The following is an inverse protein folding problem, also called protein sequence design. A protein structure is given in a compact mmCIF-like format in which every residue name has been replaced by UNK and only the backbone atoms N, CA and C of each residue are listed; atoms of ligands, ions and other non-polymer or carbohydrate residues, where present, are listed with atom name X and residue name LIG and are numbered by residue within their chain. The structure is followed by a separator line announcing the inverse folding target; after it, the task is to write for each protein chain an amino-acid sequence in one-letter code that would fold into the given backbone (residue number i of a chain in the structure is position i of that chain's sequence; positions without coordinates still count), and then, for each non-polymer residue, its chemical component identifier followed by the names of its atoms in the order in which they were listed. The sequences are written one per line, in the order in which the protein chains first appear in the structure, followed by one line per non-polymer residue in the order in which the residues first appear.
data_IF_257147667330
#
_entry.id   IF_257147667330
#
_cell.length_a   1.000
_cell.length_b   1.000
_cell.length_c   1.000
_cell.angle_alpha   90.00
_cell.angle_beta   90.00
_cell.angle_gamma   90.00
#
_symmetry.space_group_name_H-M   'P 1'
#
loop_
_entity.id
_entity.type
_entity.pdbx_description
1 polymer ?
#
# COMPACT_ATOMS: atom_id res chain seq x y z
N UNK A 1 -8.37 5.30 -11.36
CA UNK A 1 -9.08 6.63 -11.01
C UNK A 1 -9.12 6.74 -9.44
N UNK A 2 -9.25 8.11 -9.21
CA UNK A 2 -8.77 8.62 -7.63
C UNK A 2 -10.51 8.83 -6.85
N UNK A 3 -10.05 8.41 -5.42
CA UNK A 3 -11.33 8.47 -4.55
C UNK A 3 -11.28 10.01 -4.07
N UNK A 4 -12.76 10.53 -4.17
CA UNK A 4 -12.67 12.32 -3.37
C UNK A 4 -13.94 11.93 -3.52
N UNK A 5 -14.48 12.89 -1.50
CA UNK A 5 -15.61 13.35 -1.45
C UNK A 5 -17.01 11.88 -1.62
N UNK A 6 -16.23 10.91 -1.33
CA UNK A 6 -16.99 9.71 -1.44
C UNK A 6 -17.65 8.86 -2.03
N UNK A 7 -17.08 9.19 -3.71
CA UNK A 7 -16.99 8.93 -5.38
C UNK A 7 -15.77 8.44 -5.89
N UNK A 8 -15.79 8.14 -6.60
CA UNK A 8 -14.31 7.58 -7.82
C UNK A 8 -14.66 8.57 -8.59
N UNK A 9 -13.24 9.24 -8.97
CA UNK A 9 -13.36 10.05 -10.05
C UNK A 9 -12.44 9.61 -11.46
N UNK A 10 -12.70 9.73 -12.54
CA UNK A 10 -11.56 9.86 -13.76
C UNK A 10 -10.36 10.48 -13.68
N UNK A 11 -9.27 10.45 -13.93
CA UNK A 11 -7.70 10.98 -13.54
C UNK A 11 -7.06 10.33 -14.55
N UNK A 12 -6.04 11.06 -15.08
CA UNK A 12 -4.81 10.37 -15.45
C UNK A 12 -3.82 9.19 -15.08
N UNK A 13 -3.83 8.49 -15.59
CA UNK A 13 -2.75 7.52 -14.73
C UNK A 13 -1.51 8.71 -13.58
N UNK A 14 -0.97 8.99 -14.40
CA UNK A 14 -0.36 10.45 -13.47
C UNK A 14 -0.84 11.22 -12.37
N UNK A 15 -2.17 11.37 -12.75
CA UNK A 15 -2.63 11.93 -11.57
C UNK A 15 -2.85 11.07 -10.08
N UNK A 16 -3.24 9.94 -10.70
CA UNK A 16 -3.53 8.77 -9.40
C UNK A 16 -2.31 8.65 -9.09
N UNK A 17 -1.02 8.50 -9.20
CA UNK A 17 0.25 8.47 -9.05
C UNK A 17 0.39 9.70 -7.85
N UNK A 18 0.20 11.29 -8.55
CA UNK A 18 0.12 12.07 -7.85
C UNK A 18 -0.63 12.25 -6.60
N UNK A 19 -2.02 11.96 -6.57
CA UNK A 19 -2.71 11.91 -5.73
C UNK A 19 -2.05 11.00 -4.26
N UNK A 20 -2.23 9.60 -5.03
CA UNK A 20 -1.58 8.95 -3.86
C UNK A 20 -0.05 8.94 -2.99
N UNK A 21 1.01 9.52 -3.60
CA UNK A 21 2.07 10.28 -3.40
C UNK A 21 1.96 11.46 -2.32
N UNK A 22 1.08 11.96 -2.45
CA UNK A 22 0.81 13.50 -1.55
C UNK A 22 -0.09 12.87 0.01
N UNK A 23 -1.00 11.48 -0.48
CA UNK A 23 -2.07 11.33 0.70
C UNK A 23 -1.04 10.45 1.06
N UNK A 24 0.01 9.90 0.71
CA UNK A 24 0.85 9.04 1.85
C UNK A 24 1.63 9.70 2.54
N UNK A 25 2.14 10.83 1.54
CA UNK A 25 3.27 11.89 2.58
C UNK A 25 2.26 12.24 4.01
N UNK A 26 1.05 13.07 3.68
CA UNK A 26 0.38 13.81 4.30
C UNK A 26 0.55 12.78 5.81
N UNK A 27 0.18 11.47 5.41
CA UNK A 27 -0.35 10.57 6.36
C UNK A 27 1.19 10.10 7.07
N UNK A 28 2.00 9.33 6.52
CA UNK A 28 3.45 8.91 7.13
C UNK A 28 4.09 10.57 7.77
N UNK A 29 3.98 11.90 7.23
CA UNK A 29 4.25 12.98 7.84
C UNK A 29 3.18 12.80 9.30
N UNK A 30 1.97 12.67 9.29
CA UNK A 30 1.04 12.66 10.70
C UNK A 30 1.52 11.57 11.48
N UNK A 31 2.30 10.40 11.44
CA UNK A 31 3.15 9.53 12.06
C UNK A 31 4.26 9.72 12.43
N UNK A 32 4.56 10.67 12.08
CA UNK A 32 6.08 11.24 12.34
C UNK A 32 6.99 10.68 11.88
N UNK A 33 6.96 9.22 10.78
CA UNK A 33 7.68 8.78 10.04
C UNK A 33 8.75 9.78 8.52
N UNK A 34 9.64 9.59 8.57
CA UNK A 34 10.36 10.50 7.14
C UNK A 34 9.57 9.37 5.69
N UNK A 35 9.82 10.35 5.16
CA UNK A 35 9.67 9.15 3.46
C UNK A 35 10.28 10.35 2.47
N UNK A 36 11.14 9.56 1.64
CA UNK A 36 11.45 10.00 0.21
C UNK A 36 10.81 9.57 -1.35
N UNK A 37 10.77 10.79 -1.89
CA UNK A 37 9.79 10.33 -2.93
C UNK A 37 10.95 10.45 -4.26
N UNK A 38 11.22 9.46 -4.50
CA UNK A 38 12.05 9.40 -5.97
C UNK A 38 11.57 9.25 -7.21
N UNK A 39 12.03 10.23 -7.90
CA UNK A 39 11.46 10.59 -9.49
C UNK A 39 11.98 9.50 -10.30
N UNK A 40 11.30 8.56 -10.49
CA UNK A 40 11.84 7.26 -11.85
C UNK A 40 12.92 7.80 -12.99
N UNK A 41 12.59 9.28 -13.51
CA UNK A 41 12.66 9.47 -14.37
C UNK A 41 12.99 11.40 -14.24
N UNK A 42 14.43 11.49 -13.70
CA UNK A 42 14.61 13.09 -13.18
C UNK A 42 14.40 14.04 -14.14
N UNK A 43 14.24 15.14 -13.63
CA UNK A 43 14.11 16.66 -15.25
C UNK A 43 15.55 16.57 -15.51
N UNK A 44 15.67 17.03 -16.83
CA UNK A 44 16.90 17.13 -17.49
C UNK A 44 17.17 18.53 -16.76
N UNK A 45 18.59 18.34 -15.78
CA UNK A 45 18.86 19.66 -15.10
C UNK A 45 20.64 19.40 -15.48
N UNK A 46 21.25 20.83 -15.42
CA UNK A 46 22.38 20.59 -15.51
C UNK A 46 23.17 19.98 -14.09
N UNK A 47 23.44 18.56 -14.33
CA UNK A 47 23.93 17.41 -13.30
C UNK A 47 25.51 18.24 -13.27
N UNK A 48 25.49 18.50 -11.94
CA UNK A 48 26.71 18.63 -11.78
C UNK A 48 27.22 17.52 -11.72
N UNK A 49 28.69 17.07 -12.04
CA UNK A 49 29.19 15.82 -12.65
C UNK A 49 29.38 15.25 -11.38
N UNK A 50 28.75 15.43 -10.11
CA UNK A 50 28.62 14.83 -8.75
C UNK A 50 28.30 13.16 -9.00
N UNK A 51 28.15 11.57 -9.43
CA UNK A 51 27.80 10.66 -9.22
C UNK A 51 26.72 10.94 -7.90
N UNK A 52 25.86 11.04 -7.76
CA UNK A 52 25.02 10.80 -6.40
C UNK A 52 23.39 11.80 -6.92
N UNK A 53 22.65 10.96 -5.93
CA UNK A 53 21.03 11.50 -5.88
C UNK A 53 21.00 12.71 -5.39
N UNK A 54 20.44 13.35 -5.99
CA UNK A 54 20.57 15.13 -5.67
C UNK A 54 19.10 15.28 -5.18
N UNK A 55 18.63 15.86 -3.87
CA UNK A 55 17.44 16.33 -2.86
C UNK A 55 16.92 17.71 -3.82
N UNK A 56 15.57 17.78 -3.75
CA UNK A 56 14.76 18.37 -4.78
C UNK A 56 15.35 18.48 -6.17
N UNK A 57 15.74 17.57 -7.08
CA UNK A 57 15.79 17.19 -8.48
C UNK A 57 15.63 15.72 -8.52
N UNK A 58 16.22 15.16 -7.33
CA UNK A 58 15.98 12.97 -8.27
C UNK A 58 15.26 13.23 -6.91
N UNK A 59 15.16 13.27 -5.99
CA UNK A 59 13.76 13.18 -4.90
C UNK A 59 13.68 13.84 -4.01
N UNK A 60 12.36 13.84 -3.61
CA UNK A 60 12.17 14.79 -2.43
C UNK A 60 11.99 14.23 -0.93
N UNK A 61 12.85 14.69 -0.21
CA UNK A 61 12.01 14.12 1.42
C UNK A 61 11.16 15.18 2.50
N UNK A 62 10.41 14.17 2.98
CA UNK A 62 9.27 15.00 3.78
C UNK A 62 9.82 14.01 5.61
N UNK A 63 10.20 14.90 6.30
CA UNK A 63 10.62 14.39 7.35
C UNK A 63 9.81 15.51 8.40
N UNK A 64 9.17 15.14 9.34
CA UNK A 64 8.56 15.67 10.53
C UNK A 64 9.69 16.29 11.35
N UNK A 65 10.34 15.33 11.46
CA UNK A 65 12.05 15.92 12.40
C UNK A 65 12.52 17.46 11.52
N UNK A 66 12.86 17.64 10.47
CA UNK A 66 13.33 18.37 9.74
C UNK A 66 12.13 19.70 9.02
N UNK A 67 12.41 20.24 9.53
CA UNK A 67 11.06 21.71 9.39
C UNK A 67 9.96 21.54 9.79
N UNK A 68 9.29 22.73 8.69
CA UNK A 68 8.00 22.39 8.71
C UNK A 68 7.42 21.28 7.94
N UNK A 69 6.73 20.64 8.12
CA UNK A 69 5.55 19.80 7.61
C UNK A 69 4.80 20.07 6.18
N UNK A 70 3.88 20.77 6.67
CA UNK A 70 3.36 21.48 5.53
C UNK A 70 4.62 22.17 4.03
N UNK A 71 5.35 23.32 4.47
CA UNK A 71 5.89 23.28 3.47
C UNK A 71 7.18 22.16 2.75
N UNK A 72 7.04 21.28 3.08
CA UNK A 72 8.02 20.05 2.73
C UNK A 72 7.00 19.22 1.88
N UNK A 73 5.54 19.46 2.22
CA UNK A 73 4.35 19.00 1.48
C UNK A 73 4.46 19.74 0.05
N UNK A 74 4.00 21.20 0.58
CA UNK A 74 3.93 22.14 -0.51
C UNK A 74 4.94 21.94 -2.17
N UNK A 75 6.27 21.67 -1.30
CA UNK A 75 7.23 21.28 -1.90
C UNK A 75 7.00 20.33 -3.18
N UNK A 76 6.61 19.34 -2.39
CA UNK A 76 6.31 17.89 -3.16
C UNK A 76 5.49 18.20 -4.25
N UNK A 77 3.74 18.72 -3.60
CA UNK A 77 3.05 18.85 -4.84
C UNK A 77 3.55 19.39 -6.19
N UNK A 78 4.50 20.72 -5.36
CA UNK A 78 4.75 21.70 -6.55
C UNK A 78 5.98 20.96 -7.53
N UNK A 79 6.46 20.23 -7.05
CA UNK A 79 7.73 19.38 -7.89
C UNK A 79 6.64 18.56 -8.93
N UNK A 80 5.87 17.55 -8.08
CA UNK A 80 5.05 16.33 -8.92
C UNK A 80 4.30 16.90 -9.75
N UNK A 81 3.52 18.68 -9.90
CA UNK A 81 2.73 19.25 -10.19
C UNK A 81 3.50 19.90 -11.77
N UNK A 82 5.07 19.76 -11.80
CA UNK A 82 6.23 20.37 -12.98
C UNK A 82 6.35 19.02 -13.94
N UNK A 83 6.51 17.33 -12.98
CA UNK A 83 7.32 16.26 -13.52
C UNK A 83 5.92 16.29 -14.60
N UNK A 84 6.67 15.66 -15.78
CA UNK A 84 5.59 14.71 -16.52
C UNK A 84 6.13 13.36 -16.68
N UNK A 85 5.76 12.36 -17.08
CA UNK A 85 6.03 10.68 -17.05
C UNK A 85 6.30 10.63 -18.72
N UNK A 86 7.50 11.21 -18.79
CA UNK A 86 8.18 10.74 -20.10
C UNK A 86 9.34 9.66 -19.95
N UNK A 87 9.50 9.41 -20.67
CA UNK A 87 10.67 8.52 -21.35
C UNK A 87 10.70 6.64 -21.06
N UNK A 88 11.77 6.05 -20.57
CA UNK A 88 11.99 4.95 -20.19
C UNK A 88 11.75 4.04 -19.20
N UNK A 89 11.34 2.93 -18.82
CA UNK A 89 11.50 2.86 -17.22
C UNK A 89 12.22 2.49 -16.38
N UNK A 90 13.48 3.00 -16.34
CA UNK A 90 14.70 1.95 -15.65
C UNK A 90 14.63 1.82 -14.27
N UNK A 91 13.77 0.92 -14.04
CA UNK A 91 13.62 0.62 -12.60
C UNK A 91 14.84 -0.35 -12.47
N UNK A 92 15.76 -0.81 -12.66
CA UNK A 92 16.76 -1.64 -12.42
C UNK A 92 17.67 -0.58 -11.69
N UNK A 93 17.58 0.12 -12.53
CA UNK A 93 18.83 1.24 -11.77
C UNK A 93 18.42 2.14 -11.04
N UNK A 94 17.45 2.48 -10.69
CA UNK A 94 16.28 3.14 -9.83
C UNK A 94 16.99 2.52 -8.28
N UNK A 95 16.00 1.22 -8.29
CA UNK A 95 16.19 0.47 -7.46
C UNK A 95 17.54 -0.11 -6.46
N UNK A 96 18.60 0.23 -7.93
CA UNK A 96 20.03 -0.10 -7.06
C UNK A 96 20.82 0.99 -7.01
N UNK A 97 20.16 2.39 -7.52
CA UNK A 97 20.69 3.67 -6.56
C UNK A 97 19.94 3.85 -5.18
N UNK A 98 18.63 3.49 -5.21
CA UNK A 98 17.99 3.64 -3.90
C UNK A 98 18.43 2.10 -2.89
N UNK A 99 18.88 1.11 -3.25
CA UNK A 99 19.83 -0.30 -2.61
C UNK A 99 21.22 0.56 -1.79
N UNK A 100 21.80 1.16 -2.58
CA UNK A 100 22.93 1.56 -2.52
C UNK A 100 23.07 2.29 -1.12
N UNK A 101 22.17 3.28 -1.03
CA UNK A 101 21.46 4.33 -0.23
C UNK A 101 21.20 3.73 1.12
N UNK A 102 19.98 2.87 0.85
CA UNK A 102 19.69 1.98 2.43
C UNK A 102 20.75 1.29 3.15
N UNK A 103 21.47 0.66 1.69
CA UNK A 103 22.52 0.16 2.63
C UNK A 103 23.53 0.64 3.40
N UNK A 104 23.83 2.05 2.98
CA UNK A 104 24.38 2.75 3.98
C UNK A 104 24.14 3.19 5.34
N UNK A 105 22.73 3.15 5.35
CA UNK A 105 22.28 3.55 6.74
C UNK A 105 21.42 1.82 7.34
N UNK A 106 21.86 1.09 6.69
CA UNK A 106 21.48 -0.34 7.58
C UNK A 106 21.61 -0.91 8.75
N UNK A 107 23.17 -0.64 9.67
CA UNK A 107 23.26 -0.56 10.62
C UNK A 107 22.52 -0.22 11.19
N UNK A 108 22.47 1.31 11.55
CA UNK A 108 21.49 1.79 12.28
C UNK A 108 20.23 1.12 12.44
N UNK A 109 19.46 0.97 11.08
CA UNK A 109 18.19 0.44 11.14
C UNK A 109 18.24 -0.58 11.45
N UNK A 110 19.02 -1.50 11.50
CA UNK A 110 18.80 -2.73 12.32
C UNK A 110 18.59 -2.41 13.68
N UNK A 111 20.34 -1.83 14.26
CA UNK A 111 19.70 -1.40 15.85
C UNK A 111 18.89 -0.94 16.16
N UNK A 112 18.11 0.12 15.86
CA UNK A 112 17.04 0.68 15.95
C UNK A 112 15.60 -0.59 16.08
N UNK A 113 15.61 -1.37 15.11
CA UNK A 113 14.60 -2.02 15.03
C UNK A 113 13.90 -1.34 13.74
N UNK A 114 14.18 -0.96 13.04
CA UNK A 114 13.81 0.25 11.82
C UNK A 114 13.63 -1.35 11.07
N UNK A 115 12.69 -0.71 9.81
CA UNK A 115 12.34 -1.51 8.93
C UNK A 115 11.80 0.08 7.99
N UNK A 116 12.32 -0.06 6.46
CA UNK A 116 11.91 0.27 5.16
C UNK A 116 10.50 -0.11 4.73
N UNK A 117 9.87 0.69 4.21
CA UNK A 117 9.04 0.06 2.94
C UNK A 117 9.22 0.95 1.75
N UNK A 118 9.99 0.12 0.67
CA UNK A 118 10.18 0.46 -0.81
C UNK A 118 8.87 0.68 -1.83
N UNK A 119 8.03 1.40 -2.34
CA UNK A 119 7.06 1.53 -2.70
C UNK A 119 7.46 2.20 -4.15
N UNK A 120 7.42 1.39 -5.09
CA UNK A 120 7.31 1.39 -6.35
C UNK A 120 6.33 1.76 -7.18
N UNK A 121 5.62 2.80 -7.86
CA UNK A 121 4.58 3.01 -8.52
C UNK A 121 4.90 3.64 -9.81
N UNK A 122 4.60 2.77 -10.99
CA UNK A 122 4.95 2.15 -11.98
C UNK A 122 3.05 1.86 -12.98
N UNK A 123 3.50 2.30 -14.02
CA UNK A 123 2.16 2.00 -15.08
C UNK A 123 3.05 1.12 -16.09
N UNK A 124 3.86 0.78 -16.49
CA UNK A 124 4.66 0.22 -17.13
C UNK A 124 5.82 -1.08 -17.13
N UNK A 125 6.20 -1.93 -18.00
CA UNK A 125 7.55 -3.18 -17.62
C UNK A 125 8.70 -2.34 -17.74
N UNK A 126 9.87 -2.88 -16.96
CA UNK A 126 11.16 -2.22 -17.13
C UNK A 126 11.67 -2.30 -18.03
N UNK A 127 12.86 -1.16 -18.21
CA UNK A 127 13.75 -1.03 -19.42
C UNK A 127 14.43 -2.26 -19.49
N UNK A 128 14.65 -2.57 -18.44
CA UNK A 128 15.62 -3.96 -18.94
C UNK A 128 15.01 -5.00 -18.06
N UNK A 129 15.81 -6.17 -18.65
CA UNK A 129 14.97 -7.71 -18.65
C UNK A 129 14.82 -8.07 -17.13
N UNK A 130 13.26 -8.89 -17.18
CA UNK A 130 12.69 -9.24 -16.35
C UNK A 130 13.71 -9.98 -15.01
N UNK A 131 14.60 -10.44 -15.68
CA UNK A 131 15.50 -11.24 -14.80
C UNK A 131 16.34 -10.48 -13.76
N UNK A 132 16.78 -9.10 -14.41
CA UNK A 132 17.66 -8.22 -13.76
C UNK A 132 16.53 -7.30 -12.59
N UNK A 133 15.83 -7.34 -13.34
CA UNK A 133 14.81 -6.61 -12.22
C UNK A 133 14.75 -7.66 -11.14
N UNK A 134 14.54 -9.03 -10.87
CA UNK A 134 14.39 -9.97 -10.41
C UNK A 134 15.25 -10.31 -9.26
N UNK A 135 16.54 -10.10 -9.91
CA UNK A 135 18.16 -10.18 -8.94
C UNK A 135 18.00 -9.16 -8.12
N UNK A 136 17.94 -7.71 -9.16
CA UNK A 136 18.43 -6.73 -7.77
C UNK A 136 16.88 -6.56 -6.76
N UNK A 137 15.65 -7.13 -6.75
CA UNK A 137 14.22 -6.97 -5.25
C UNK A 137 14.79 -8.35 -5.19
N UNK A 138 15.35 -9.17 -5.24
CA UNK A 138 15.97 -10.39 -4.59
C UNK A 138 17.03 -9.65 -3.32
N UNK A 139 17.76 -9.18 -3.89
CA UNK A 139 18.97 -8.37 -3.62
C UNK A 139 18.90 -7.65 -2.39
N UNK A 140 17.78 -6.75 -2.73
CA UNK A 140 17.41 -5.80 -1.74
C UNK A 140 16.89 -6.34 -0.64
N UNK A 141 15.62 -7.28 -0.58
CA UNK A 141 14.77 -7.60 -0.01
C UNK A 141 15.65 -8.91 1.21
N UNK A 142 16.78 -9.30 0.44
CA UNK A 142 17.96 -10.81 1.55
C UNK A 142 19.00 -9.81 2.34
N UNK A 143 19.03 -8.56 1.78
CA UNK A 143 19.87 -7.56 2.27
C UNK A 143 19.89 -6.50 3.24
N UNK A 144 19.09 -6.11 2.85
CA UNK A 144 18.03 -5.00 3.44
C UNK A 144 17.02 -5.03 4.71
N UNK A 145 16.61 -4.72 5.82
CA UNK A 145 15.00 -4.98 6.33
C UNK A 145 13.96 -4.21 5.54
N UNK A 146 13.86 -4.23 4.18
CA UNK A 146 12.80 -3.85 3.19
C UNK A 146 11.83 -4.99 3.48
N UNK A 147 10.42 -4.25 2.92
CA UNK A 147 9.75 -4.57 2.46
C UNK A 147 8.75 -3.77 0.88
N UNK A 148 8.94 -4.44 0.04
CA UNK A 148 8.37 -3.95 -1.50
C UNK A 148 7.10 -3.97 -1.70
N UNK A 149 6.64 -2.47 -1.57
CA UNK A 149 4.90 -2.38 -2.78
C UNK A 149 5.32 -2.12 -3.92
N UNK A 150 4.68 -3.10 -5.05
CA UNK A 150 4.67 -2.40 -6.54
C UNK A 150 3.19 -2.11 -6.72
N UNK A 151 2.75 -0.93 -6.70
CA UNK A 151 1.55 -0.64 -6.94
C UNK A 151 1.69 0.17 -8.86
N UNK A 152 0.41 -0.54 -9.20
CA UNK A 152 0.48 -0.78 -10.56
C UNK A 152 -1.00 0.62 -11.17
N UNK A 153 -0.25 1.61 -11.63
CA UNK A 153 -1.22 2.97 -11.73
C UNK A 153 -1.54 2.75 -13.49
N UNK A 154 -1.91 1.27 -13.87
CA UNK A 154 -1.99 0.90 -15.17
C UNK A 154 -3.30 -0.21 -15.01
N UNK A 155 -4.09 -0.49 -16.33
CA UNK A 155 -5.14 -1.57 -16.42
C UNK A 155 -4.59 -2.68 -17.43
N UNK A 156 -3.17 -2.53 -18.10
CA UNK A 156 -2.97 -2.83 -18.77
C UNK A 156 -2.40 -4.73 -18.58
N UNK A 157 -3.11 -5.55 -19.03
CA UNK A 157 -2.89 -7.19 -18.47
C UNK A 157 -1.59 -7.34 -18.95
N UNK A 158 -0.80 -7.06 -20.40
CA UNK A 158 0.50 -7.58 -19.94
C UNK A 158 1.50 -6.86 -18.64
N UNK A 159 0.94 -5.82 -18.47
CA UNK A 159 2.31 -5.35 -17.16
C UNK A 159 1.41 -5.78 -15.70
N UNK A 160 0.65 -5.94 -15.23
CA UNK A 160 -0.38 -6.95 -14.51
C UNK A 160 0.06 -8.28 -14.67
N UNK A 161 0.17 -8.65 -15.84
CA UNK A 161 0.70 -10.17 -15.65
C UNK A 161 1.95 -9.99 -15.22
N UNK A 162 2.73 -9.60 -16.05
CA UNK A 162 4.51 -9.23 -15.41
C UNK A 162 4.35 -9.10 -14.29
N UNK A 163 4.36 -8.71 -13.47
CA UNK A 163 4.54 -7.88 -11.86
C UNK A 163 3.83 -9.10 -11.08
N UNK A 164 2.62 -9.86 -11.53
CA UNK A 164 2.10 -11.25 -11.18
C UNK A 164 2.88 -12.27 -10.70
N UNK A 165 3.58 -12.60 -12.47
CA UNK A 165 4.34 -13.47 -12.45
C UNK A 165 5.71 -13.53 -11.42
N UNK A 166 6.05 -11.84 -11.48
CA UNK A 166 7.60 -11.86 -10.93
C UNK A 166 7.20 -11.65 -8.95
N UNK A 167 6.21 -11.50 -8.69
CA UNK A 167 5.79 -12.11 -7.17
C UNK A 167 5.35 -13.69 -7.04
N UNK A 168 4.91 -14.37 -7.88
CA UNK A 168 5.00 -15.92 -7.94
C UNK A 168 6.42 -16.34 -7.93
N UNK A 169 7.54 -15.87 -8.46
CA UNK A 169 8.56 -16.51 -8.52
C UNK A 169 9.54 -15.94 -7.23
N UNK A 170 9.50 -14.51 -6.65
CA UNK A 170 10.31 -14.19 -5.92
C UNK A 170 10.22 -14.61 -4.43
N UNK A 171 9.19 -15.41 -4.12
CA UNK A 171 9.14 -15.64 -2.92
C UNK A 171 9.90 -14.90 -1.84
N UNK A 172 9.91 -13.56 -1.89
CA UNK A 172 10.28 -12.57 -1.42
C UNK A 172 8.95 -11.50 -0.30
N UNK A 173 9.67 -10.49 0.50
CA UNK A 173 8.03 -9.69 0.73
C UNK A 173 8.07 -8.53 -0.22
N UNK A 174 7.29 -9.45 -1.15
CA UNK A 174 6.87 -8.46 -2.21
C UNK A 174 5.23 -8.49 -2.05
N UNK A 175 4.62 -7.38 -2.46
CA UNK A 175 3.56 -6.93 -2.54
C UNK A 175 2.95 -6.58 -3.71
N UNK A 176 2.15 -7.17 -4.71
CA UNK A 176 1.68 -6.46 -6.14
C UNK A 176 0.29 -5.95 -6.15
N UNK A 177 -0.09 -4.24 -6.16
CA UNK A 177 -1.37 -3.49 -6.06
C UNK A 177 -1.64 -3.10 -7.53
N UNK A 178 -3.11 -3.85 -7.97
CA UNK A 178 -3.56 -3.27 -8.56
C UNK A 178 -4.75 -2.36 -8.55
N UNK A 179 -5.87 -2.10 -9.49
CA UNK A 179 -6.45 -0.77 -9.72
C UNK A 179 -8.11 -1.70 -7.98
N UNK A 180 -8.56 -0.67 -7.27
CA UNK A 180 -9.19 -1.08 -5.88
C UNK A 180 -10.45 -1.81 -6.17
N UNK A 181 -10.98 -1.13 -7.66
CA UNK A 181 -11.91 -2.97 -7.93
C UNK A 181 -11.54 -3.98 -8.23
N UNK A 182 -10.29 -4.50 -8.70
CA UNK A 182 -9.53 -5.46 -8.95
C UNK A 182 -9.74 -6.24 -8.08
N UNK A 183 -8.63 -5.63 -7.05
CA UNK A 183 -8.43 -6.03 -5.67
C UNK A 183 -9.65 -6.56 -4.59
N UNK A 184 -10.62 -5.48 -4.52
CA UNK A 184 -11.99 -5.95 -4.05
C UNK A 184 -12.81 -7.17 -4.94
N UNK A 185 -12.39 -7.40 -6.16
CA UNK A 185 -13.12 -8.56 -6.96
C UNK A 185 -12.38 -9.87 -6.16
N UNK A 186 -11.11 -9.67 -5.62
CA UNK A 186 -10.14 -10.67 -5.60
C UNK A 186 -10.53 -11.41 -4.07
N UNK A 187 -10.34 -10.15 -3.09
CA UNK A 187 -10.47 -9.99 -1.76
C UNK A 187 -12.00 -11.36 -1.46
N UNK A 188 -13.46 -10.87 -2.49
CA UNK A 188 -14.55 -11.03 -2.05
C UNK A 188 -14.55 -12.58 -2.86
N UNK A 189 -13.45 -12.75 -3.72
CA UNK A 189 -13.52 -14.20 -4.40
C UNK A 189 -13.19 -15.35 -3.92
N UNK A 190 -12.05 -14.82 -3.14
CA UNK A 190 -11.54 -15.14 -1.90
C UNK A 190 -12.11 -15.95 -0.60
N UNK A 191 -13.09 -15.38 -0.61
CA UNK A 191 -14.54 -15.66 0.11
C UNK A 191 -14.24 -14.65 1.27
N UNK A 192 -13.44 -13.49 1.49
CA UNK A 192 -13.09 -12.49 2.19
C UNK A 192 -14.09 -11.02 2.46
N UNK A 193 -15.44 -11.41 1.29
CA UNK A 193 -16.52 -10.44 1.02
C UNK A 193 -17.25 -10.20 2.84
N UNK A 194 -16.76 -10.35 3.72
CA UNK A 194 -17.26 -9.88 4.65
C UNK A 194 -16.90 -8.69 4.83
N UNK A 195 -15.53 -8.68 4.73
CA UNK A 195 -15.01 -6.88 4.38
C UNK A 195 -15.26 -6.79 3.62
N UNK A 196 -15.51 -4.64 3.33
CA UNK A 196 -15.43 -4.11 2.38
C UNK A 196 -14.15 -4.15 2.01
N UNK A 197 -13.30 -4.04 1.01
CA UNK A 197 -11.83 -3.77 0.48
C UNK A 197 -12.32 -2.30 0.11
N UNK A 198 -12.36 -0.96 1.38
CA UNK A 198 -12.20 -0.08 0.98
C UNK A 198 -11.26 0.98 0.52
N UNK A 199 -11.32 2.00 -0.04
CA UNK A 199 -10.08 3.08 -0.05
C UNK A 199 -8.77 3.21 1.06
N UNK A 200 -9.53 2.99 2.30
CA UNK A 200 -8.45 3.47 3.15
C UNK A 200 -7.91 2.02 3.03
N UNK A 201 -8.60 0.83 3.01
CA UNK A 201 -7.83 -0.96 3.51
C UNK A 201 -6.87 -0.74 2.15
N UNK A 202 -6.99 -0.24 0.63
CA UNK A 202 -6.20 -0.21 -0.30
C UNK A 202 -4.99 0.89 0.20
N UNK A 203 -5.05 2.01 0.64
CA UNK A 203 -4.01 2.94 0.68
C UNK A 203 -3.27 2.19 2.12
N UNK A 204 -3.71 1.46 2.69
CA UNK A 204 -2.46 0.91 4.08
C UNK A 204 -1.76 -0.31 3.47
N UNK A 205 -2.35 -0.92 2.49
CA UNK A 205 -1.48 -2.25 2.07
C UNK A 205 -0.42 -1.20 1.01
N UNK A 206 -1.07 -0.48 0.24
CA UNK A 206 0.05 0.47 -0.52
C UNK A 206 1.44 1.10 0.17
N UNK A 207 1.23 1.40 1.21
CA UNK A 207 2.35 1.96 1.98
C UNK A 207 2.93 1.04 3.14
N UNK A 208 2.83 -0.53 2.47
CA UNK A 208 3.17 -1.28 3.42
C UNK A 208 2.86 -1.61 4.65
N UNK A 209 2.03 -2.80 4.56
CA UNK A 209 1.70 -3.11 6.19
C UNK A 209 2.74 -4.51 6.68
N UNK A 210 3.25 -4.39 7.63
CA UNK A 210 3.83 -5.56 8.48
C UNK A 210 2.91 -6.91 9.00
N UNK A 211 1.30 -6.43 9.14
CA UNK A 211 0.16 -7.01 9.29
C UNK A 211 -0.16 -8.10 8.47
N UNK A 212 0.30 -9.57 8.31
CA UNK A 212 0.00 -10.62 7.48
C UNK A 212 -1.11 -10.57 7.22
N UNK A 213 -2.21 -10.41 7.74
CA UNK A 213 -3.44 -10.50 6.97
C UNK A 213 -3.99 -9.57 6.31
N UNK A 214 -3.57 -8.35 6.18
CA UNK A 214 -3.72 -7.70 4.83
C UNK A 214 -3.09 -8.58 3.58
N UNK A 215 -1.98 -9.47 3.69
CA UNK A 215 -1.37 -9.97 2.71
C UNK A 215 -2.35 -11.32 2.45
N UNK A 216 -2.73 -11.76 2.78
CA UNK A 216 -3.86 -13.30 2.94
C UNK A 216 -4.96 -12.79 2.28
N UNK A 217 -5.84 -11.39 2.41
CA UNK A 217 -6.98 -11.21 2.02
C UNK A 217 -7.67 -11.43 0.45
N UNK A 218 -6.51 -11.18 -0.29
CA UNK A 218 -6.44 -11.73 -1.90
C UNK A 218 -6.18 -13.09 -2.02
N UNK A 219 -5.03 -13.77 -1.39
CA UNK A 219 -4.33 -15.11 -1.60
C UNK A 219 -5.49 -15.83 -1.58
N UNK A 220 -5.98 -15.97 0.09
CA UNK A 220 -6.82 -16.72 0.35
C UNK A 220 -8.05 -16.72 1.27
N UNK A 221 -8.87 -17.78 1.46
CA UNK A 221 -10.12 -17.52 2.55
C UNK A 221 -9.20 -17.09 4.19
N UNK A 222 -9.33 -16.01 4.83
CA UNK A 222 -9.06 -15.80 5.76
C UNK A 222 -9.85 -16.66 7.15
N UNK A 223 -9.16 -17.55 8.01
CA UNK A 223 -9.83 -18.81 8.95
C UNK A 223 -10.79 -17.80 10.15
N UNK A 224 -11.41 -18.53 10.75
CA UNK A 224 -12.58 -17.89 11.75
C UNK A 224 -11.45 -16.63 12.69
N UNK A 225 -10.47 -17.27 12.61
CA UNK A 225 -9.76 -16.57 14.23
C UNK A 225 -9.05 -15.67 13.53
N UNK A 226 -8.72 -15.51 12.30
CA UNK A 226 -8.08 -14.58 11.59
C UNK A 226 -9.09 -13.66 11.18
N UNK A 227 -10.24 -13.84 10.60
CA UNK A 227 -11.22 -13.04 10.54
C UNK A 227 -11.58 -12.06 11.48
N UNK A 228 -11.36 -12.71 12.91
CA UNK A 228 -12.15 -12.21 13.61
C UNK A 228 -11.14 -11.53 14.54
N UNK A 229 -9.48 -11.12 14.20
CA UNK A 229 -8.63 -10.56 14.54
C UNK A 229 -8.38 -9.15 13.63
N UNK A 230 -8.50 -9.60 12.17
CA UNK A 230 -9.03 -8.32 11.05
C UNK A 230 -9.96 -7.40 11.16
N UNK A 231 -11.21 -7.86 11.39
CA UNK A 231 -12.13 -7.60 12.01
C UNK A 231 -12.87 -6.65 12.97
N UNK A 232 -11.53 -7.15 14.37
CA UNK A 232 -11.17 -6.42 15.59
C UNK A 232 -10.13 -4.95 15.24
N UNK A 233 -9.45 -5.40 14.15
CA UNK A 233 -7.91 -3.75 13.77
C UNK A 233 -9.58 -3.12 13.31
N UNK A 234 -10.46 -3.53 12.55
CA UNK A 234 -10.72 -2.14 11.46
C UNK A 234 -11.66 -1.30 12.18
N UNK A 235 -12.36 -1.99 13.59
CA UNK A 235 -13.58 -1.97 14.16
C UNK A 235 -13.08 -1.44 15.63
N UNK A 236 -11.87 -1.22 15.93
CA UNK A 236 -11.19 -1.01 16.95
C UNK A 236 -11.08 0.73 17.19
N UNK A 237 -11.07 1.45 18.37
CA UNK A 237 -10.61 2.60 18.49
C UNK A 237 -9.91 3.02 19.59
N UNK A 238 -9.04 3.93 19.45
CA UNK A 238 -7.59 4.11 20.34
C UNK A 238 -7.70 3.68 21.79
N UNK A 239 -8.77 3.83 22.31
CA UNK A 239 -9.70 3.45 23.53
C UNK A 239 -9.86 1.84 24.29
N UNK A 240 -10.31 1.30 23.05
CA UNK A 240 -11.07 0.32 23.34
C UNK A 240 -10.34 -1.12 23.02
N UNK A 241 -8.89 -0.88 22.99
CA UNK A 241 -8.25 -2.91 22.84
C UNK A 241 -8.96 -3.89 23.52
N UNK A 242 -9.15 -3.61 24.80
CA UNK A 242 -9.48 -4.53 25.80
C UNK A 242 -10.92 -4.97 26.26
N UNK A 243 -11.96 -4.25 25.54
CA UNK A 243 -13.51 -4.63 25.23
C UNK A 243 -14.39 -5.15 24.67
N UNK A 244 -13.42 -5.48 23.55
CA UNK A 244 -13.86 -6.92 22.24
C UNK A 244 -14.18 -7.82 22.72
N UNK A 245 -15.73 -8.92 22.90
CA UNK A 245 -15.65 -9.81 23.23
C UNK A 245 -14.61 -11.21 22.41
N UNK A 246 -14.76 -12.20 23.27
CA UNK A 246 -13.95 -12.92 22.68
C UNK A 246 -14.01 -14.14 22.00
N UNK A 247 -15.75 -13.97 22.83
CA UNK A 247 -16.62 -15.16 22.06
C UNK A 247 -17.29 -14.48 20.22
N UNK A 248 -17.14 -16.02 19.44
CA UNK A 248 -17.57 -15.12 18.67
C UNK A 248 -19.05 -14.57 18.03
N UNK A 249 -20.27 -15.33 18.74
CA UNK A 249 -21.41 -14.57 18.59
C UNK A 249 -21.77 -13.45 19.35
N UNK A 250 -20.71 -13.53 20.49
CA UNK A 250 -20.70 -12.06 21.32
C UNK A 250 -20.06 -10.99 20.41
N UNK A 251 -19.34 -11.21 20.06
CA UNK A 251 -18.27 -10.16 18.94
C UNK A 251 -19.42 -9.60 18.05
N UNK A 252 -19.73 -10.33 17.18
CA UNK A 252 -20.68 -10.22 15.48
C UNK A 252 -22.01 -9.02 16.49
N UNK A 253 -22.26 -9.36 18.00
CA UNK A 253 -23.42 -8.42 18.62
C UNK A 253 -22.87 -7.07 18.36
N UNK A 254 -21.00 -7.35 19.11
CA UNK A 254 -20.35 -5.99 19.16
C UNK A 254 -19.81 -4.95 17.98
N UNK A 255 -19.74 -5.85 16.91
CA UNK A 255 -19.42 -5.50 15.55
C UNK A 255 -20.31 -4.67 14.90
N UNK A 256 -21.65 -5.47 15.34
CA UNK A 256 -23.14 -4.64 14.63
C UNK A 256 -23.39 -2.64 15.45
N UNK A 257 -23.28 -3.03 16.75
CA UNK A 257 -23.63 -2.09 17.69
C UNK A 257 -21.91 -0.98 16.98
N UNK A 258 -21.00 -1.19 16.97
CA UNK A 258 -19.89 -0.24 16.59
C UNK A 258 -20.34 0.32 15.26
N UNK A 259 -20.43 -0.66 14.50
CA UNK A 259 -20.86 -0.07 13.27
C UNK A 259 -21.83 0.92 12.77
N UNK A 260 -22.60 1.46 13.76
CA UNK A 260 -23.60 2.45 13.86
C UNK A 260 -23.00 3.54 14.13
N UNK A 261 -21.81 3.22 14.82
CA UNK A 261 -21.21 4.69 14.98
C UNK A 261 -20.09 5.29 14.43
N UNK A 262 -19.43 3.95 13.67
CA UNK A 262 -18.61 4.48 12.69
C UNK A 262 -19.17 4.65 11.58
N UNK A 263 -18.12 5.91 11.05
CA UNK A 263 -18.66 6.47 9.20
C UNK A 263 -18.38 5.17 8.87
N UNK A 264 -19.33 5.10 7.24
CA UNK A 264 -19.24 4.55 6.49
C UNK A 264 -18.35 4.71 5.69
N UNK A 265 -17.59 3.41 4.21
CA UNK A 265 -16.97 3.66 3.90
C UNK A 265 -17.15 3.11 2.52
N UNK A 266 -16.41 3.77 1.86
CA UNK A 266 -16.42 3.36 -0.08
C UNK A 266 -16.15 1.61 -0.07
N UNK A 267 -17.73 1.29 -0.53
CA UNK A 267 -17.24 -0.01 -1.01
C UNK A 267 -17.36 -0.36 -2.99
N UNK A 268 -16.42 -0.63 -3.08
CA UNK A 268 -16.09 -0.47 -4.91
C UNK A 268 -16.43 -1.61 -5.59
N UNK A 269 -17.26 -2.87 -4.89
CA UNK A 269 -18.04 -3.62 -5.15
C UNK A 269 -19.44 -3.36 -5.66
N UNK A 270 -19.53 -2.26 -4.96
CA UNK A 270 -21.01 -1.76 -4.94
C UNK A 270 -21.54 -0.55 -5.53
N UNK A 271 -20.05 0.26 -5.66
CA UNK A 271 -19.73 1.05 -5.98
C UNK A 271 -21.06 2.47 -4.88
N UNK A 272 -21.08 2.36 -3.58
CA UNK A 272 -21.72 2.95 -2.64
C UNK A 272 -21.11 2.78 -1.21
N UNK A 273 -21.33 3.68 -0.05
CA UNK A 273 -21.07 4.51 1.23
C UNK A 273 -21.76 3.03 1.98
N UNK A 274 -21.40 2.39 2.69
CA UNK A 274 -21.90 1.17 3.17
C UNK A 274 -20.87 0.58 4.68
N UNK A 275 -21.27 -0.14 5.40
CA UNK A 275 -20.56 -0.57 6.43
C UNK A 275 -19.26 -1.23 6.10
N UNK A 276 -17.94 -1.04 6.87
CA UNK A 276 -16.77 -1.71 6.62
C UNK A 276 -16.62 -3.65 6.99
N UNK A 277 -17.45 -3.51 7.45
CA UNK A 277 -17.96 -5.21 7.80
C UNK A 277 -19.33 -5.21 7.47
N UNK A 278 -19.78 -6.40 6.88
CA UNK A 278 -20.83 -7.44 6.83
C UNK A 278 -20.88 -8.20 7.81
N UNK A 279 -21.80 -7.85 8.74
CA UNK A 279 -21.80 -8.89 10.28
C UNK A 279 -22.23 -9.53 9.82
N UNK A 280 -23.36 -9.83 9.19
CA UNK A 280 -24.30 -11.17 8.47
C UNK A 280 -23.12 -12.63 8.06
N UNK A 281 -22.52 -12.02 6.64
CA UNK A 281 -21.49 -12.48 6.19
C UNK A 281 -20.27 -12.94 7.41
N UNK A 282 -19.71 -12.20 8.26
CA UNK A 282 -18.89 -12.43 9.26
C UNK A 282 -19.35 -13.10 9.95
N UNK A 283 -20.17 -13.62 10.43
CA UNK A 283 -21.01 -14.24 11.35
C UNK A 283 -21.00 -15.68 10.74
N UNK A 284 -21.11 -15.54 9.26
CA UNK A 284 -20.86 -17.27 8.67
C UNK A 284 -19.53 -17.54 8.49
N UNK A 285 -18.96 -16.55 8.63
CA UNK A 285 -17.70 -17.03 8.74
C UNK A 285 -16.99 -17.43 10.14
N UNK A 286 -17.45 -16.72 11.33
CA UNK A 286 -16.93 -16.81 12.50
C UNK A 286 -17.52 -18.21 13.25
N UNK A 287 -18.67 -18.58 12.89
CA UNK A 287 -19.46 -19.30 13.56
C UNK A 287 -20.00 -20.60 12.03
N UNK A 288 -18.80 -21.72 12.30
CA UNK A 288 -19.16 -22.73 11.44
C UNK A 288 -20.99 -22.89 11.74
N UNK A 289 -21.24 -23.80 10.39
CA UNK A 289 -22.92 -24.45 10.29
C UNK A 289 -23.09 -25.19 11.50
N UNK A 290 -23.45 -25.23 12.75
CA UNK A 290 -23.72 -26.73 13.19
C UNK A 290 -24.51 -27.90 12.36
N UNK A 291 -23.79 -28.75 12.09
CA UNK A 291 -24.00 -29.76 11.77
C UNK A 291 -25.79 -29.94 12.28
N UNK A 292 -26.83 -29.93 11.15
CA UNK A 292 -28.15 -30.30 11.99
C UNK A 292 -28.18 -32.20 12.25
N UNK A 293 -27.14 -32.13 13.77
CA UNK A 293 -27.69 -33.67 13.60
C UNK A 293 -28.68 -34.35 13.58
#
# INVERSE_FOLDING_TARGET
RVFEAGRMVDCSRWEETKDMALKQARWIAGVGTPCEFVLLNSPPGPRQQTHGFQEGVDFLRVDPSCGGTEAQLDRLEKVLGRVQPMGQTPLVRRISEVYARIMQERDDLLKAGQRVVLIIATDGQPTEPRERLAEILRQTATDLPVHVVVRLTTDESEVVDFYNRLDEELEIPLEVLDDLEGEAKEVAAKGNGWLAYSPLLHALRERGTFVKLFDLLDERCLTATEAMILARLVLQDEGDVASAPRDPEAFCDFARDRLRRLEPVYNPLTGRMGPAVNVRALRARLLPFRKRV
#
